data_IF_691540451328
#
_entry.id   IF_691540451328
#
_cell.length_a   1.000
_cell.length_b   1.000
_cell.length_c   1.000
_cell.angle_alpha   90.00
_cell.angle_beta   90.00
_cell.angle_gamma   90.00
#
_symmetry.space_group_name_H-M   'P 1'
#
loop_
_entity.id
_entity.type
_entity.pdbx_description
1 polymer ?
#
# COMPACT_ATOMS: atom_id res chain seq x y z
N UNK A 1 3.34 -17.18 -9.96
CA UNK A 1 2.12 -17.73 -10.14
C UNK A 1 1.45 -18.95 -9.86
N UNK A 2 2.41 -19.63 -10.62
CA UNK A 2 2.22 -21.03 -11.24
C UNK A 2 2.01 -21.92 -9.58
N UNK A 3 3.29 -21.11 -8.64
CA UNK A 3 3.27 -22.06 -7.14
C UNK A 3 1.84 -21.51 -6.62
N UNK A 4 0.90 -20.29 -6.43
CA UNK A 4 -0.10 -19.93 -6.18
C UNK A 4 -1.27 -20.33 -6.69
N UNK A 5 -1.40 -20.88 -8.06
CA UNK A 5 -2.54 -21.53 -8.46
C UNK A 5 -2.34 -23.32 -8.52
N UNK A 6 -1.45 -23.77 -8.46
CA UNK A 6 -1.39 -25.30 -8.09
C UNK A 6 -1.14 -25.46 -6.54
N UNK A 7 -0.85 -25.21 -5.59
CA UNK A 7 -1.10 -25.01 -4.08
C UNK A 7 -2.69 -24.45 -3.64
N UNK A 8 -3.26 -23.91 -4.08
CA UNK A 8 -4.08 -23.23 -3.33
C UNK A 8 -3.60 -22.02 -2.61
N UNK A 9 -2.21 -21.62 -2.17
CA UNK A 9 -1.85 -20.75 -1.13
C UNK A 9 -1.54 -19.30 -1.52
N UNK A 10 -2.49 -18.32 -1.34
CA UNK A 10 -2.10 -17.38 -2.06
C UNK A 10 -1.31 -16.36 -1.31
N UNK A 11 -1.34 -15.88 -0.12
CA UNK A 11 -0.75 -15.32 0.77
C UNK A 11 0.71 -15.64 0.85
N UNK A 12 0.85 -17.05 0.85
CA UNK A 12 2.17 -17.24 0.80
C UNK A 12 3.09 -17.21 -0.12
N UNK A 13 2.99 -17.10 -1.74
CA UNK A 13 3.64 -17.15 -2.42
C UNK A 13 3.51 -15.59 -3.09
N UNK A 14 2.51 -14.67 -2.75
CA UNK A 14 2.00 -13.21 -3.04
C UNK A 14 3.07 -12.34 -2.18
N UNK A 15 2.68 -12.92 -0.92
CA UNK A 15 3.92 -12.50 0.05
C UNK A 15 5.72 -12.18 -0.38
N UNK A 16 6.12 -13.02 -0.79
CA UNK A 16 7.33 -13.11 -1.71
C UNK A 16 7.58 -12.14 -2.14
N UNK A 17 7.06 -12.18 -3.41
CA UNK A 17 6.73 -11.19 -4.61
C UNK A 17 6.57 -10.10 -4.21
N UNK A 18 5.70 -9.75 -3.46
CA UNK A 18 5.20 -8.61 -2.75
C UNK A 18 6.45 -7.64 -2.14
N UNK A 19 6.79 -8.26 -1.00
CA UNK A 19 8.54 -8.31 -0.31
C UNK A 19 9.31 -7.73 -1.28
N UNK A 20 10.08 -8.46 -1.92
CA UNK A 20 10.73 -8.75 -3.13
C UNK A 20 10.58 -7.69 -3.74
N UNK A 21 9.62 -7.20 -4.24
CA UNK A 21 9.01 -5.73 -5.02
C UNK A 21 9.40 -4.62 -4.25
N UNK A 22 9.15 -4.46 -2.98
CA UNK A 22 9.26 -3.45 -2.09
C UNK A 22 10.46 -2.79 -2.08
N UNK A 23 11.13 -4.52 -1.88
CA UNK A 23 12.88 -4.35 -1.24
C UNK A 23 13.66 -3.55 -2.52
N UNK A 24 12.88 -4.13 -3.98
CA UNK A 24 13.75 -3.74 -5.23
C UNK A 24 13.38 -2.01 -5.33
N UNK A 25 11.76 -1.91 -5.22
CA UNK A 25 11.75 -0.21 -5.53
C UNK A 25 12.41 0.41 -4.76
N UNK A 26 12.63 -0.07 -3.05
CA UNK A 26 13.59 0.97 -2.14
C UNK A 26 15.11 1.09 -2.84
N UNK A 27 15.59 -0.13 -3.41
CA UNK A 27 17.09 -0.22 -4.17
C UNK A 27 17.30 0.48 -5.61
N UNK A 28 16.18 0.80 -6.06
CA UNK A 28 16.18 1.57 -7.42
C UNK A 28 15.65 2.87 -7.17
N UNK A 29 14.56 3.51 -6.21
CA UNK A 29 13.82 4.54 -6.45
C UNK A 29 14.89 5.76 -5.76
N UNK A 30 15.86 5.36 -4.93
CA UNK A 30 16.80 6.51 -4.10
C UNK A 30 17.65 6.59 -4.86
N UNK A 31 18.79 5.51 -5.28
CA UNK A 31 19.97 5.74 -6.07
C UNK A 31 19.37 6.44 -7.34
N UNK A 32 17.99 6.12 -7.89
CA UNK A 32 17.48 7.15 -8.70
C UNK A 32 17.51 8.68 -8.94
N UNK A 33 16.80 8.74 -7.48
CA UNK A 33 16.40 10.36 -7.12
C UNK A 33 18.09 11.01 -7.15
N UNK A 34 18.85 10.14 -6.36
CA UNK A 34 20.23 10.69 -6.57
C UNK A 34 21.12 11.59 -7.62
N UNK A 35 20.92 10.01 -8.53
CA UNK A 35 21.42 10.37 -9.79
C UNK A 35 20.75 11.55 -10.65
N UNK A 36 19.08 11.74 -10.43
CA UNK A 36 18.51 12.87 -11.53
C UNK A 36 18.70 13.78 -10.81
N UNK A 37 18.80 14.16 -9.40
CA UNK A 37 18.97 15.48 -8.75
C UNK A 37 20.10 15.75 -7.94
N UNK A 38 20.88 15.01 -7.82
CA UNK A 38 22.50 14.95 -7.01
C UNK A 38 22.14 14.91 -5.09
N UNK A 39 21.23 15.40 -5.01
CA UNK A 39 21.13 15.35 -3.60
C UNK A 39 19.17 14.67 -3.28
N UNK A 40 19.64 13.92 -2.01
CA UNK A 40 18.23 13.59 -1.54
C UNK A 40 17.26 14.78 -0.56
N UNK A 41 17.87 15.56 -0.58
CA UNK A 41 17.79 17.14 -0.07
C UNK A 41 16.78 18.07 -0.88
N UNK A 42 15.80 18.55 -0.44
CA UNK A 42 15.12 19.14 -1.76
C UNK A 42 14.99 20.21 -1.01
N UNK A 43 14.60 21.81 -1.87
CA UNK A 43 14.98 23.04 -1.10
C UNK A 43 13.26 23.55 -1.61
N UNK A 44 12.63 23.97 -0.79
CA UNK A 44 11.49 24.73 -1.62
C UNK A 44 11.06 25.65 -2.95
N UNK A 45 12.68 25.76 -3.79
CA UNK A 45 12.42 26.05 -4.70
C UNK A 45 12.55 24.57 -5.34
N UNK A 46 13.17 23.72 -5.33
CA UNK A 46 12.78 22.47 -6.52
C UNK A 46 11.35 22.55 -6.66
N UNK A 47 10.35 22.76 -5.23
CA UNK A 47 8.81 22.22 -4.63
C UNK A 47 8.30 23.40 -6.05
N UNK A 48 8.83 24.13 -6.26
CA UNK A 48 7.92 25.17 -7.05
C UNK A 48 8.08 24.98 -8.28
N UNK A 49 9.56 24.48 -9.28
CA UNK A 49 10.29 24.35 -9.87
C UNK A 49 9.54 22.73 -10.18
N UNK A 50 8.62 22.21 -9.98
CA UNK A 50 8.12 21.06 -10.15
C UNK A 50 9.38 19.73 -10.33
N UNK A 51 10.54 19.85 -9.44
CA UNK A 51 11.42 18.63 -9.69
C UNK A 51 11.38 17.39 -8.74
N UNK A 52 10.13 17.05 -8.20
CA UNK A 52 9.41 15.99 -7.18
C UNK A 52 8.87 15.31 -7.97
N UNK A 53 9.43 13.94 -7.89
CA UNK A 53 8.44 12.94 -8.57
C UNK A 53 6.96 12.74 -7.75
N UNK A 54 6.02 12.68 -8.85
CA UNK A 54 4.79 12.64 -8.68
C UNK A 54 4.18 11.53 -7.67
N UNK A 55 4.05 12.04 -6.37
CA UNK A 55 3.38 10.65 -5.31
C UNK A 55 1.71 10.62 -5.66
N UNK A 56 1.61 9.56 -5.83
CA UNK A 56 0.22 9.04 -6.34
C UNK A 56 -0.85 9.01 -4.74
N UNK A 57 -0.52 8.88 -3.81
CA UNK A 57 -0.83 9.38 -2.67
C UNK A 57 -1.29 10.58 -2.03
N UNK A 58 -0.74 11.72 -2.79
CA UNK A 58 -1.23 12.98 -2.66
C UNK A 58 -3.20 13.21 -3.51
N UNK A 59 -3.23 12.07 -4.45
CA UNK A 59 -4.55 12.34 -5.41
C UNK A 59 -5.61 12.59 -4.33
N UNK A 60 -6.03 11.90 -3.29
CA UNK A 60 -7.23 11.85 -2.54
C UNK A 60 -7.48 13.23 -1.85
N UNK A 61 -6.47 14.07 -1.71
CA UNK A 61 -6.13 15.36 -0.74
C UNK A 61 -6.11 16.47 -1.98
N UNK A 62 -5.64 16.33 -2.99
CA UNK A 62 -5.28 17.07 -4.47
C UNK A 62 -6.81 17.74 -4.97
N UNK A 63 -7.93 16.38 -5.26
CA UNK A 63 -8.60 16.19 -5.80
C UNK A 63 -9.99 17.11 -5.82
N UNK A 64 -9.92 17.07 -4.71
CA UNK A 64 -11.11 18.24 -3.87
C UNK A 64 -10.65 19.81 -4.58
N UNK A 65 -9.44 20.32 -3.73
CA UNK A 65 -8.79 21.81 -3.59
C UNK A 65 -8.64 21.72 -6.30
N UNK A 66 -8.28 20.77 -6.72
CA UNK A 66 -8.64 20.94 -8.02
C UNK A 66 -9.95 21.33 -8.48
N UNK A 67 -10.49 20.64 -8.53
CA UNK A 67 -12.09 20.50 -9.09
C UNK A 67 -12.45 21.89 -8.40
N UNK A 68 -11.84 22.34 -7.89
CA UNK A 68 -12.49 23.66 -7.28
C UNK A 68 -11.74 25.19 -7.53
N UNK A 69 -10.82 24.82 -7.42
CA UNK A 69 -9.76 26.46 -7.95
C UNK A 69 -9.12 26.19 -9.38
N UNK A 70 -9.47 25.05 -10.28
CA UNK A 70 -9.43 24.81 -11.27
C UNK A 70 -7.73 24.60 -11.65
N UNK A 71 -6.71 25.19 -10.31
CA UNK A 71 -5.68 24.67 -10.62
C UNK A 71 -4.64 23.71 -9.90
N UNK A 72 -3.75 22.79 -9.99
CA UNK A 72 -2.97 21.76 -9.29
C UNK A 72 -1.98 22.32 -8.65
N UNK A 73 -1.69 22.70 -7.82
CA UNK A 73 -0.98 23.06 -7.36
C UNK A 73 0.29 21.80 -6.99
N UNK A 74 1.06 21.23 -7.82
CA UNK A 74 1.63 20.04 -7.91
C UNK A 74 3.15 20.76 -7.79
N UNK A 75 3.87 19.92 -7.24
CA UNK A 75 5.58 19.55 -7.42
C UNK A 75 5.66 18.52 -8.00
N UNK A 76 5.70 18.71 -9.36
CA UNK A 76 6.05 17.65 -10.67
C UNK A 76 6.12 17.77 -11.67
N UNK A 77 7.50 17.46 -12.44
CA UNK A 77 7.52 17.63 -13.91
C UNK A 77 6.37 16.74 -14.92
N UNK A 78 5.95 17.39 -15.25
CA UNK A 78 4.63 16.99 -16.57
C UNK A 78 4.94 16.55 -17.87
N UNK A 79 6.53 16.84 -18.13
CA UNK A 79 7.21 16.40 -18.83
C UNK A 79 7.98 15.57 -19.90
N UNK A 80 8.84 14.93 -18.67
CA UNK A 80 9.84 13.99 -19.03
C UNK A 80 10.21 12.58 -18.49
N UNK A 81 9.89 11.71 -18.80
CA UNK A 81 10.16 10.26 -18.67
C UNK A 81 8.41 9.42 -18.85
N UNK A 82 8.64 7.85 -18.91
CA UNK A 82 8.28 6.47 -19.40
C UNK A 82 6.59 6.83 -19.22
N UNK A 83 6.00 7.16 -18.26
CA UNK A 83 4.86 7.48 -17.83
C UNK A 83 4.57 8.73 -17.61
N UNK A 84 3.97 9.74 -18.90
CA UNK A 84 3.16 10.43 -18.84
C UNK A 84 1.91 10.76 -17.57
N UNK A 85 1.87 11.37 -16.50
CA UNK A 85 1.25 11.13 -15.51
C UNK A 85 -0.25 11.31 -15.88
N UNK A 86 -0.59 11.47 -16.70
CA UNK A 86 -2.19 10.52 -17.15
C UNK A 86 -2.15 9.10 -17.34
N UNK A 87 -1.01 8.37 -17.49
CA UNK A 87 -0.85 7.40 -17.95
C UNK A 87 -0.87 6.60 -16.62
N UNK A 88 -0.33 7.05 -15.71
CA UNK A 88 0.13 6.63 -14.47
C UNK A 88 -1.20 6.87 -13.43
N UNK A 89 -1.74 8.29 -13.63
CA UNK A 89 -3.17 8.01 -12.93
C UNK A 89 -4.30 7.03 -14.01
N UNK A 90 -4.62 6.89 -15.31
CA UNK A 90 -5.51 5.93 -15.79
C UNK A 90 -4.52 4.56 -15.36
N UNK A 91 -3.79 3.84 -15.23
CA UNK A 91 -3.38 2.60 -14.88
C UNK A 91 -3.53 2.79 -13.26
N UNK A 92 -3.26 3.58 -12.41
CA UNK A 92 -3.53 3.28 -10.99
C UNK A 92 -5.11 3.71 -11.31
N UNK A 93 -5.63 4.33 -11.45
CA UNK A 93 -7.69 4.61 -11.11
C UNK A 93 -8.05 3.35 -11.98
N UNK A 94 -7.46 2.76 -12.81
CA UNK A 94 -8.32 1.30 -13.63
C UNK A 94 -8.05 -0.13 -12.43
N UNK A 95 -6.59 0.05 -11.89
CA UNK A 95 -5.97 -1.19 -11.07
C UNK A 95 -7.10 -0.72 -9.91
N UNK A 96 -7.08 0.11 -9.25
CA UNK A 96 -8.06 0.69 -7.82
C UNK A 96 -9.57 -0.01 -8.39
N UNK A 97 -9.88 0.40 -9.48
CA UNK A 97 -11.35 -0.14 -9.89
C UNK A 97 -11.44 -1.25 -9.66
N UNK A 98 -10.43 -2.29 -10.58
CA UNK A 98 -10.78 -3.63 -11.08
C UNK A 98 -10.52 -4.09 -9.56
N UNK A 99 -8.89 -4.40 -9.11
CA UNK A 99 -8.63 -4.91 -7.85
C UNK A 99 -9.59 -4.26 -5.90
N UNK A 100 -9.95 -3.05 -6.65
CA UNK A 100 -10.10 -2.42 -5.12
C UNK A 100 -9.40 -2.29 -4.79
N UNK A 101 -9.18 -2.26 -2.89
CA UNK A 101 -8.00 -1.81 -2.42
C UNK A 101 -7.29 -3.14 -2.14
N UNK A 102 -7.38 -4.03 -3.20
CA UNK A 102 -6.54 -5.38 -3.74
C UNK A 102 -4.76 -4.74 -3.96
N UNK A 103 -5.14 -3.12 -4.83
CA UNK A 103 -3.75 -2.55 -4.56
C UNK A 103 -2.57 -2.57 -3.78
N UNK A 104 -3.45 -2.02 -2.69
CA UNK A 104 -2.09 -2.23 -1.21
C UNK A 104 -2.00 -3.19 -0.95
N UNK A 105 -2.16 -4.51 -1.49
CA UNK A 105 -1.23 -5.68 -1.10
C UNK A 105 -0.48 -6.27 -2.33
N UNK A 106 -0.59 -6.01 -3.54
CA UNK A 106 -0.28 -6.33 -5.16
C UNK A 106 0.73 -5.25 -5.53
N UNK A 107 0.45 -3.54 -5.31
CA UNK A 107 1.17 -2.75 -6.24
C UNK A 107 1.99 -1.93 -5.06
N UNK A 108 1.41 -1.42 -3.82
CA UNK A 108 1.84 -0.74 -2.82
C UNK A 108 3.25 -0.93 -2.39
N UNK A 109 3.82 -0.48 -2.63
CA UNK A 109 5.38 -0.71 -1.96
C UNK A 109 5.20 -0.71 -0.71
N UNK A 110 4.50 0.14 -0.02
CA UNK A 110 4.30 0.65 1.29
C UNK A 110 4.11 -0.40 2.37
N UNK A 111 2.68 -1.24 1.20
CA UNK A 111 2.31 -2.21 2.10
C UNK A 111 2.83 -3.65 2.07
N UNK A 112 4.09 -3.40 1.15
CA UNK A 112 4.55 -4.87 0.89
C UNK A 112 6.09 -4.57 1.91
N UNK A 113 6.72 -3.66 2.14
CA UNK A 113 7.75 -3.26 3.01
C UNK A 113 6.87 -3.68 4.49
N UNK A 114 5.66 -3.51 4.71
CA UNK A 114 5.01 -3.32 6.26
C UNK A 114 4.54 -5.02 6.40
N UNK A 115 4.33 -5.76 5.16
CA UNK A 115 3.89 -7.28 4.98
C UNK A 115 5.26 -7.87 5.31
N UNK A 116 6.47 -7.38 4.84
CA UNK A 116 7.96 -7.66 5.04
C UNK A 116 8.01 -7.54 6.91
N UNK A 117 8.35 -6.53 7.02
CA UNK A 117 8.35 -6.33 8.38
C UNK A 117 7.22 -7.31 9.25
N UNK A 118 6.12 -7.36 9.32
CA UNK A 118 4.84 -8.25 9.78
C UNK A 118 5.56 -9.67 9.68
N UNK A 119 6.39 -10.25 9.14
CA UNK A 119 6.60 -11.99 8.94
C UNK A 119 7.95 -12.25 9.68
N UNK A 120 8.98 -10.67 9.76
CA UNK A 120 10.32 -10.94 10.53
C UNK A 120 10.29 -11.57 11.97
N UNK A 121 8.87 -11.06 13.03
CA UNK A 121 8.64 -11.50 14.09
C UNK A 121 8.54 -13.18 14.45
N UNK A 122 8.57 -13.84 15.29
CA UNK A 122 7.81 -15.49 15.30
C UNK A 122 6.38 -15.32 16.05
N UNK A 123 6.18 -14.38 16.68
CA UNK A 123 5.26 -14.41 17.54
C UNK A 123 4.64 -12.70 17.66
N UNK A 124 3.14 -12.39 17.38
CA UNK A 124 3.01 -11.21 17.73
C UNK A 124 3.24 -11.15 19.31
N UNK A 125 4.06 -9.98 19.53
CA UNK A 125 4.13 -9.47 21.18
C UNK A 125 2.42 -8.51 21.77
N UNK A 126 1.98 -8.28 20.44
CA UNK A 126 0.79 -7.37 21.40
C UNK A 126 -0.18 -8.20 20.43
N UNK A 127 -0.88 -8.91 21.13
CA UNK A 127 -1.90 -9.75 20.70
C UNK A 127 -3.72 -9.03 20.32
N UNK A 128 -3.78 -8.24 21.36
CA UNK A 128 -5.34 -7.60 21.19
C UNK A 128 -5.02 -6.33 20.93
N UNK A 129 -5.72 -5.64 19.38
CA UNK A 129 -6.09 -4.44 19.24
C UNK A 129 -7.42 -4.66 19.06
N UNK A 130 -8.12 -3.21 19.10
CA UNK A 130 -9.31 -3.31 18.79
C UNK A 130 -9.37 -3.40 17.48
N UNK A 131 -10.45 -4.35 16.43
CA UNK A 131 -10.43 -3.93 15.29
C UNK A 131 -11.37 -2.90 14.63
N UNK A 132 -11.47 -1.43 15.64
CA UNK A 132 -12.08 -0.43 15.65
C UNK A 132 -11.23 0.57 14.97
N UNK A 133 -9.85 0.15 15.57
CA UNK A 133 -8.66 1.59 15.03
C UNK A 133 -8.63 1.53 13.55
N UNK A 134 -8.92 0.56 12.72
CA UNK A 134 -9.22 0.67 11.07
C UNK A 134 -10.21 2.00 10.76
N UNK A 135 -11.20 2.83 11.74
CA UNK A 135 -11.54 4.04 11.68
C UNK A 135 -11.26 5.22 11.79
N UNK A 136 -9.82 4.92 12.28
CA UNK A 136 -8.95 5.99 12.21
C UNK A 136 -8.30 6.44 11.38
N UNK A 137 -8.23 5.15 9.65
CA UNK A 137 -7.44 5.83 8.65
C UNK A 137 -8.34 6.48 7.91
N UNK A 138 -9.99 6.44 8.11
CA UNK A 138 -11.67 7.13 7.67
C UNK A 138 -11.13 8.49 8.29
N UNK A 139 -11.04 8.70 9.66
CA UNK A 139 -11.20 10.27 10.41
C UNK A 139 -9.74 10.46 10.02
N UNK A 140 -8.56 10.17 9.63
CA UNK A 140 -7.23 10.71 8.86
C UNK A 140 -7.57 11.32 7.21
N UNK A 141 -8.24 10.35 6.89
CA UNK A 141 -8.65 10.89 5.07
C UNK A 141 -9.68 12.09 5.56
N UNK A 142 -10.81 12.17 5.97
CA UNK A 142 -11.40 13.42 6.44
C UNK A 142 -10.60 14.45 7.03
N UNK A 143 -9.90 14.09 7.85
CA UNK A 143 -9.47 15.55 8.66
C UNK A 143 -8.14 16.21 7.52
N UNK A 144 -7.10 15.07 6.71
CA UNK A 144 -6.68 15.72 5.68
C UNK A 144 -7.27 16.54 4.43
N UNK A 145 -8.28 16.14 4.24
CA UNK A 145 -9.71 16.47 2.78
C UNK A 145 -9.31 18.12 3.23
N UNK A 146 -10.36 17.86 4.78
CA UNK A 146 -10.58 19.12 4.99
C UNK A 146 -9.78 19.93 5.29
N UNK A 147 -8.53 20.02 5.82
CA UNK A 147 -7.75 20.45 6.30
C UNK A 147 -6.49 20.74 4.65
N UNK A 148 -6.67 20.41 3.88
CA UNK A 148 -5.70 20.40 2.29
C UNK A 148 -6.79 21.53 1.76
N UNK A 149 -8.37 21.21 1.97
CA UNK A 149 -9.01 22.41 1.44
C UNK A 149 -9.08 23.37 1.84
N UNK A 150 -8.80 23.80 3.33
CA UNK A 150 -8.68 24.88 4.00
C UNK A 150 -7.48 25.54 3.81
N UNK A 151 -6.29 24.85 3.41
CA UNK A 151 -4.94 25.41 3.18
C UNK A 151 -4.83 25.41 1.93
N UNK A 152 -5.23 25.09 1.00
CA UNK A 152 -4.83 24.53 -0.49
C UNK A 152 -3.47 23.62 -0.62
N UNK A 153 -3.46 22.72 0.35
CA UNK A 153 -1.52 22.30 0.24
C UNK A 153 -1.81 20.48 0.77
N UNK A 154 -0.82 20.06 0.23
CA UNK A 154 -1.03 18.57 0.82
C UNK A 154 -0.46 18.55 2.20
N UNK A 155 -1.60 18.39 3.26
CA UNK A 155 -0.97 18.52 4.52
C UNK A 155 -0.55 17.33 5.06
N UNK A 156 -1.07 16.14 4.60
CA UNK A 156 -0.61 14.70 4.92
C UNK A 156 0.64 14.34 4.53
N UNK A 157 1.46 15.19 2.78
CA UNK A 157 2.84 14.83 3.14
C UNK A 157 3.50 15.86 4.12
N UNK A 158 3.14 17.00 4.20
CA UNK A 158 4.04 18.38 5.12
C UNK A 158 3.93 17.46 6.59
N UNK A 159 2.75 17.17 7.05
CA UNK A 159 2.51 17.00 8.17
C UNK A 159 2.68 15.41 8.89
N UNK A 160 1.94 14.14 8.17
CA UNK A 160 1.74 13.14 8.52
C UNK A 160 2.56 11.78 7.64
N UNK A 161 3.25 11.73 6.53
CA UNK A 161 3.74 10.67 5.68
C UNK A 161 5.44 10.59 6.48
N UNK A 162 4.81 9.23 6.99
CA UNK A 162 6.58 8.50 7.24
C UNK A 162 6.99 8.33 6.23
N UNK A 163 6.59 8.17 5.18
CA UNK A 163 7.69 7.69 4.03
C UNK A 163 8.86 8.78 4.05
N UNK A 164 8.18 10.44 3.58
CA UNK A 164 8.74 11.11 4.00
C UNK A 164 10.17 11.11 4.00
N UNK A 165 10.42 10.67 5.35
CA UNK A 165 11.94 10.08 6.15
C UNK A 165 12.66 8.72 5.57
N UNK A 166 12.46 8.84 4.44
CA UNK A 166 12.89 7.60 3.45
C UNK A 166 13.01 7.99 1.85
N UNK A 167 12.37 8.42 1.72
CA UNK A 167 12.23 9.37 -0.04
C UNK A 167 13.00 10.45 0.14
N UNK A 168 12.90 11.77 0.72
CA UNK A 168 13.00 13.01 1.08
C UNK A 168 13.13 13.67 1.89
N UNK A 169 14.23 13.89 2.19
CA UNK A 169 14.39 15.20 3.56
C UNK A 169 14.29 16.63 3.07
N UNK A 170 14.08 17.14 3.97
CA UNK A 170 14.28 18.82 3.94
C UNK A 170 15.76 19.30 4.50
N UNK A 171 16.37 20.00 3.90
CA UNK A 171 17.36 20.99 4.16
C UNK A 171 17.63 21.23 5.64
N UNK A 172 18.38 20.74 6.90
CA UNK A 172 18.01 21.29 8.24
C UNK A 172 18.43 22.82 8.24
N UNK A 173 17.54 23.75 7.71
CA UNK A 173 18.26 25.17 7.63
C UNK A 173 17.17 25.84 8.92
N UNK A 174 16.70 24.89 9.65
CA UNK A 174 16.01 25.60 11.11
C UNK A 174 15.83 24.19 12.12
N UNK A 175 15.44 24.62 13.43
CA UNK A 175 15.14 23.99 14.27
C UNK A 175 13.36 23.18 14.03
N UNK A 176 12.50 24.34 13.12
CA UNK A 176 11.34 23.64 13.05
C UNK A 176 11.70 22.19 12.19
N UNK A 177 12.49 22.27 10.89
CA UNK A 177 12.49 21.47 10.38
C UNK A 177 13.53 19.84 10.55
N UNK A 178 14.33 20.62 11.58
CA UNK A 178 14.91 19.39 12.77
C UNK A 178 13.74 18.51 13.48
N UNK A 179 12.86 19.21 13.84
CA UNK A 179 12.00 18.85 14.58
C UNK A 179 10.74 17.50 13.95
N UNK A 180 10.51 18.34 12.69
CA UNK A 180 10.08 17.86 11.63
C UNK A 180 10.38 16.77 11.34
N UNK A 181 11.88 16.38 10.68
CA UNK A 181 12.74 15.39 10.50
C UNK A 181 12.87 14.18 11.76
N UNK A 182 12.70 14.26 13.18
CA UNK A 182 12.80 13.23 13.91
C UNK A 182 11.20 13.10 14.45
N UNK A 183 10.17 13.65 14.11
CA UNK A 183 8.93 13.31 14.10
C UNK A 183 8.73 12.26 12.76
N UNK A 184 8.86 12.57 11.57
CA UNK A 184 8.96 11.65 10.37
C UNK A 184 9.82 10.29 10.66
N UNK A 185 10.99 10.35 11.24
CA UNK A 185 11.68 9.75 11.26
C UNK A 185 11.11 8.48 12.32
N UNK A 186 10.74 8.95 13.53
CA UNK A 186 10.08 8.28 14.46
C UNK A 186 8.95 7.77 14.13
N UNK A 187 8.37 8.02 13.33
CA UNK A 187 7.14 7.74 12.59
C UNK A 187 6.99 6.59 11.70
N UNK A 188 7.98 6.58 10.73
CA UNK A 188 8.69 5.73 9.86
C UNK A 188 8.95 4.33 10.90
N UNK A 189 9.81 4.56 11.75
CA UNK A 189 10.55 3.73 12.33
C UNK A 189 9.19 2.81 13.08
N UNK A 190 8.44 3.83 14.05
CA UNK A 190 7.10 3.43 15.11
C UNK A 190 6.33 2.57 13.88
N UNK A 191 6.05 3.48 12.88
CA UNK A 191 4.34 2.45 12.23
C UNK A 191 5.13 1.50 11.43
N UNK A 192 5.88 1.63 11.02
CA UNK A 192 6.46 1.17 9.46
C UNK A 192 7.53 0.09 9.75
N UNK A 193 8.44 0.08 10.59
CA UNK A 193 8.83 -1.03 11.13
C UNK A 193 8.46 -1.58 12.14
N UNK A 194 8.35 -0.96 13.61
CA UNK A 194 8.13 -1.63 15.22
C UNK A 194 7.01 -2.12 15.08
N UNK A 195 6.07 -1.59 15.15
CA UNK A 195 4.72 -1.59 14.90
C UNK A 195 4.37 -3.25 13.80
N UNK A 196 4.58 -2.97 13.00
CA UNK A 196 4.24 -4.15 12.12
C UNK A 196 5.24 -5.29 12.78
N UNK A 197 6.02 -5.14 13.19
CA UNK A 197 7.01 -6.48 13.66
C UNK A 197 6.10 -7.25 14.83
N UNK A 198 6.31 -6.25 15.82
CA UNK A 198 5.11 -5.98 17.01
C UNK A 198 3.66 -7.21 17.47
N UNK A 199 2.91 -6.50 15.83
CA UNK A 199 1.55 -6.70 15.69
C UNK A 199 1.20 -7.86 15.14
N UNK A 200 2.24 -8.64 13.66
CA UNK A 200 1.98 -8.62 12.76
C UNK A 200 1.10 -8.30 11.55
N UNK A 201 0.43 -7.06 11.74
CA UNK A 201 -0.41 -6.21 11.21
C UNK A 201 0.19 -5.21 10.40
N UNK A 202 -0.76 -4.66 9.41
CA UNK A 202 -0.10 -3.13 8.66
C UNK A 202 -0.74 -1.92 9.44
N UNK A 203 0.26 -1.83 10.10
CA UNK A 203 -0.28 -0.68 11.33
C UNK A 203 -0.70 1.13 10.52
N UNK A 204 0.54 0.82 9.85
CA UNK A 204 0.41 2.48 8.51
C UNK A 204 -0.79 2.47 7.81
N UNK A 205 -0.94 1.10 6.92
CA UNK A 205 -1.75 1.04 6.30
C UNK A 205 -3.54 1.17 6.75
N UNK A 206 -3.54 0.38 8.10
CA UNK A 206 -4.57 0.40 8.64
C UNK A 206 -5.39 1.85 9.62
N UNK A 207 -4.02 2.66 9.78
CA UNK A 207 -4.23 3.78 11.00
C UNK A 207 -4.36 5.24 10.68
N UNK A 208 -3.05 5.45 9.90
CA UNK A 208 -2.45 6.64 9.44
C UNK A 208 -2.82 7.26 7.87
N UNK A 209 -3.04 5.80 7.05
CA UNK A 209 -2.87 6.02 5.36
C UNK A 209 -3.95 6.42 4.71
N UNK A 210 -4.70 7.66 4.73
CA UNK A 210 -5.63 8.15 3.94
C UNK A 210 -5.76 7.71 2.31
N UNK A 211 -5.09 7.17 1.89
CA UNK A 211 -4.55 6.56 0.64
C UNK A 211 -5.54 5.55 0.75
N UNK A 212 -5.36 4.42 1.86
CA UNK A 212 -6.13 2.99 2.24
C UNK A 212 -7.00 3.41 2.57
N UNK A 213 -7.87 4.48 3.26
CA UNK A 213 -8.93 4.90 3.66
C UNK A 213 -9.97 4.82 2.39
N UNK A 214 -9.30 5.82 1.03
CA UNK A 214 -9.72 6.24 -0.19
C UNK A 214 -10.42 4.76 -1.19
N UNK A 215 -8.65 4.03 -0.93
CA UNK A 215 -9.02 2.89 -1.68
C UNK A 215 -10.05 1.78 -1.09
N UNK A 216 -10.56 2.12 0.42
CA UNK A 216 -11.66 1.03 0.58
C UNK A 216 -12.76 1.68 0.01
N UNK A 217 -12.91 2.62 -0.35
CA UNK A 217 -14.43 3.28 -1.02
C UNK A 217 -14.51 2.78 -2.38
N UNK A 218 -13.28 2.38 -3.31
CA UNK A 218 -13.23 1.62 -4.39
C UNK A 218 -13.69 -0.30 -4.12
N UNK A 219 -13.31 -0.42 -3.03
CA UNK A 219 -13.68 -1.88 -2.72
C UNK A 219 -15.48 -2.15 -2.51
N UNK A 220 -16.17 -0.86 -2.84
CA UNK A 220 -17.66 -1.13 -2.64
C UNK A 220 -18.15 -0.97 -4.40
N UNK A 221 -17.19 -0.51 -5.56
CA UNK A 221 -17.42 -0.62 -6.64
C UNK A 221 -16.75 -2.15 -7.22
N UNK A 222 -15.74 -2.25 -7.02
CA UNK A 222 -15.13 -3.52 -7.54
C UNK A 222 -15.77 -4.99 -7.55
N UNK A 223 -15.36 -5.64 -8.50
CA UNK A 223 -16.42 -6.88 -8.71
C UNK A 223 -16.09 -7.83 -7.69
N UNK A 224 -14.93 -7.74 -6.63
CA UNK A 224 -14.33 -9.22 -5.91
C UNK A 224 -14.94 -8.73 -4.34
N UNK A 225 -15.04 -9.99 -4.03
CA UNK A 225 -15.26 -9.99 -2.70
C UNK A 225 -14.79 -10.90 -1.30
N UNK A 226 -14.35 -11.08 -0.58
CA UNK A 226 -14.06 -12.37 0.52
C UNK A 226 -15.51 -12.55 1.17
N UNK A 227 -15.91 -13.74 0.64
CA UNK A 227 -17.08 -14.69 1.63
C UNK A 227 -16.78 -15.45 2.24
N UNK A 228 -17.59 -15.69 3.29
CA UNK A 228 -17.98 -16.76 4.59
C UNK A 228 -18.82 -16.99 4.50
N UNK A 229 -18.51 -18.57 3.95
CA UNK A 229 -19.19 -20.14 4.15
C UNK A 229 -19.50 -20.25 5.45
N UNK A 230 -20.87 -19.42 5.69
CA UNK A 230 -21.22 -19.72 7.27
C UNK A 230 -21.79 -21.22 8.11
N UNK A 231 -21.93 -21.93 7.03
CA UNK A 231 -22.52 -23.07 7.34
C UNK A 231 -21.45 -24.17 7.87
N UNK A 232 -20.08 -23.99 6.89
CA UNK A 232 -19.16 -24.53 6.99
C UNK A 232 -18.21 -23.90 8.18
N UNK A 233 -18.47 -22.42 8.44
CA UNK A 233 -17.75 -21.80 9.63
C UNK A 233 -17.73 -22.02 11.09
N UNK A 234 -16.69 -22.77 11.55
CA UNK A 234 -16.56 -23.39 12.74
C UNK A 234 -16.46 -21.85 13.89
N UNK A 235 -16.80 -20.53 13.79
CA UNK A 235 -16.35 -19.63 14.28
C UNK A 235 -15.08 -19.22 15.27
N UNK A 236 -14.56 -20.36 14.86
CA UNK A 236 -12.90 -20.09 15.48
C UNK A 236 -11.73 -18.72 16.02
N UNK A 237 -12.50 -17.85 15.01
CA UNK A 237 -11.69 -16.53 14.66
C UNK A 237 -10.09 -16.50 14.61
N UNK A 238 -9.21 -17.51 14.10
CA UNK A 238 -8.51 -17.38 13.29
C UNK A 238 -8.10 -16.09 12.51
N UNK A 239 -9.62 -16.01 11.43
CA UNK A 239 -9.23 -15.36 11.04
C UNK A 239 -9.21 -13.71 10.83
N UNK A 240 -9.76 -13.23 11.98
CA UNK A 240 -9.59 -11.87 12.77
C UNK A 240 -8.07 -11.68 13.29
N UNK A 241 -7.98 -12.97 13.70
CA UNK A 241 -6.35 -12.68 13.90
C UNK A 241 -5.90 -12.47 13.57
N UNK A 242 -5.43 -12.99 11.95
CA UNK A 242 -4.43 -13.11 11.13
C UNK A 242 -4.86 -11.94 10.43
N UNK A 243 -5.84 -11.44 10.08
CA UNK A 243 -6.08 -10.19 9.24
C UNK A 243 -5.04 -9.08 9.33
N UNK A 244 -4.67 -8.69 8.31
CA UNK A 244 -3.49 -8.10 8.46
C UNK A 244 -3.79 -6.20 8.23
N UNK A 245 -5.18 -6.11 8.23
CA UNK A 245 -5.20 -4.52 7.56
C UNK A 245 -6.91 -4.65 8.85
N UNK A 246 -6.99 -5.61 9.51
CA UNK A 246 -8.68 -5.65 10.44
C UNK A 246 -9.69 -5.08 9.93
N UNK A 247 -9.61 -6.27 8.79
CA UNK A 247 -11.17 -5.88 7.81
C UNK A 247 -11.74 -7.25 8.39
N UNK A 248 -11.55 -8.23 9.15
CA UNK A 248 -12.24 -9.08 9.91
C UNK A 248 -13.04 -8.78 11.05
N UNK A 249 -13.89 -9.33 11.97
CA UNK A 249 -14.73 -8.70 13.00
C UNK A 249 -15.87 -9.80 13.38
N UNK A 250 -15.84 -9.87 14.52
CA UNK A 250 -17.03 -11.16 14.62
C UNK A 250 -18.25 -10.73 14.03
N UNK A 251 -18.72 -9.15 13.88
CA UNK A 251 -19.37 -8.63 12.95
C UNK A 251 -18.90 -8.99 11.33
N UNK A 252 -18.32 -9.66 11.08
CA UNK A 252 -18.22 -9.50 9.41
C UNK A 252 -18.65 -11.05 9.31
N UNK A 253 -18.54 -12.02 10.32
CA UNK A 253 -18.38 -13.07 10.65
C UNK A 253 -19.77 -13.76 10.60
N UNK A 254 -20.50 -13.06 11.13
CA UNK A 254 -22.13 -12.78 11.45
C UNK A 254 -22.46 -12.21 9.72
N UNK A 255 -21.94 -11.39 9.30
CA UNK A 255 -22.43 -10.55 8.12
C UNK A 255 -21.92 -11.42 6.75
N UNK A 256 -20.99 -13.08 7.22
CA UNK A 256 -20.61 -13.63 5.73
C UNK A 256 -19.60 -12.90 4.90
N UNK A 257 -19.37 -11.79 5.56
CA UNK A 257 -17.88 -11.02 4.05
C UNK A 257 -17.33 -10.27 4.42
N UNK A 258 -16.54 -10.18 4.38
CA UNK A 258 -14.93 -9.08 5.15
C UNK A 258 -15.91 -7.35 4.96
N UNK A 259 -15.33 -6.82 5.43
CA UNK A 259 -15.49 -5.58 5.72
C UNK A 259 -14.76 -4.03 4.27
N UNK A 260 -15.32 -3.72 4.22
CA UNK A 260 -14.80 -2.36 3.13
C UNK A 260 -13.42 -2.28 2.93
N UNK A 261 -12.61 -1.95 4.47
CA UNK A 261 -11.40 -1.86 4.33
C UNK A 261 -10.41 -3.29 3.96
N UNK A 262 -11.07 -4.34 3.59
CA UNK A 262 -10.19 -5.55 2.73
C UNK A 262 -9.07 -5.52 1.55
N UNK A 263 -8.30 -5.53 2.18
CA UNK A 263 -7.11 -5.05 1.21
C UNK A 263 -6.56 -6.68 0.23
N UNK A 264 -7.53 -7.93 0.01
CA UNK A 264 -7.89 -8.92 -0.31
C UNK A 264 -6.53 -9.62 -0.74
N UNK A 265 -5.81 -9.45 0.41
CA UNK A 265 -4.45 -10.58 0.83
C UNK A 265 -4.40 -12.15 0.53
N UNK A 266 -5.37 -12.59 0.60
CA UNK A 266 -5.76 -13.90 0.84
C UNK A 266 -5.35 -14.64 2.15
N UNK A 267 -4.92 -14.03 3.14
CA UNK A 267 -4.24 -14.54 4.33
C UNK A 267 -5.16 -15.20 5.47
N UNK A 268 -6.39 -14.62 5.44
CA UNK A 268 -7.59 -15.82 6.01
C UNK A 268 -7.95 -16.92 4.90
N UNK A 269 -7.87 -16.70 3.73
CA UNK A 269 -8.64 -18.21 3.06
C UNK A 269 -7.32 -19.02 3.57
N UNK A 270 -6.43 -18.95 3.33
CA UNK A 270 -4.67 -19.47 3.72
C UNK A 270 -4.62 -20.28 4.86
N UNK A 271 -5.38 -19.80 5.54
CA UNK A 271 -5.46 -20.09 7.21
C UNK A 271 -6.73 -20.53 8.09
N UNK A 272 -8.11 -20.49 7.03
CA UNK A 272 -9.08 -21.51 7.26
C UNK A 272 -8.73 -22.62 7.39
N UNK A 273 -9.35 -23.34 8.33
CA UNK A 273 -9.07 -24.94 8.65
C UNK A 273 -10.15 -25.51 7.85
N UNK A 274 -11.16 -24.91 8.25
CA UNK A 274 -12.73 -25.77 7.64
C UNK A 274 -12.84 -25.04 6.35
N UNK A 275 -11.46 -24.51 5.73
CA UNK A 275 -11.79 -23.72 3.87
C UNK A 275 -13.36 -23.06 4.01
N UNK A 276 -13.97 -22.30 5.05
CA UNK A 276 -14.78 -21.89 4.96
C UNK A 276 -14.84 -20.55 3.93
N UNK A 277 -13.38 -19.51 3.87
CA UNK A 277 -13.20 -18.42 3.47
C UNK A 277 -12.70 -18.82 1.45
N UNK A 278 -13.81 -17.70 1.10
CA UNK A 278 -13.25 -18.07 -0.71
C UNK A 278 -12.97 -16.52 -1.08
N UNK A 279 -12.44 -15.81 -2.43
CA UNK A 279 -12.85 -15.24 -2.96
C UNK A 279 -14.35 -15.48 -3.62
N UNK A 280 -14.96 -14.40 -3.55
CA UNK A 280 -16.31 -14.61 -4.36
C UNK A 280 -16.30 -13.23 -5.37
N UNK A 281 -17.65 -13.47 -6.56
CA UNK A 281 -18.17 -12.10 -7.49
C UNK A 281 -19.01 -11.75 -6.43
N UNK A 282 -19.37 -10.24 -6.47
CA UNK A 282 -20.74 -9.69 -5.74
C UNK A 282 -21.90 -10.14 -6.42
N UNK A 283 -22.73 -10.05 -5.99
CA UNK A 283 -24.10 -10.82 -6.41
C UNK A 283 -24.06 -12.16 -7.22
N UNK A 284 -22.99 -13.18 -6.68
CA UNK A 284 -23.05 -14.20 -6.91
C UNK A 284 -23.66 -15.26 -5.25
N UNK A 285 -24.44 -15.98 -5.49
CA UNK A 285 -24.97 -16.59 -4.49
C UNK A 285 -24.54 -17.63 -3.52
N UNK A 286 -23.63 -18.07 -4.29
CA UNK A 286 -22.47 -19.57 -3.94
C UNK A 286 -21.19 -18.66 -3.46
N UNK A 287 -21.70 -18.83 -1.96
CA UNK A 287 -20.61 -19.03 -1.11
C UNK A 287 -19.71 -20.16 -1.01
N UNK A 288 -20.12 -20.82 -2.14
CA UNK A 288 -19.48 -22.35 -1.87
C UNK A 288 -18.80 -22.83 -3.76
N UNK A 289 -18.14 -21.75 -4.51
CA UNK A 289 -17.40 -22.20 -5.42
C UNK A 289 -15.84 -22.37 -5.31
N UNK A 290 -16.16 -24.00 -4.88
CA UNK A 290 -15.13 -24.37 -4.10
C UNK A 290 -13.85 -24.71 -5.70
N UNK A 291 -14.74 -24.54 -6.93
CA UNK A 291 -13.66 -24.43 -8.12
C UNK A 291 -12.72 -23.14 -8.33
N UNK A 292 -11.49 -23.06 -7.91
CA UNK A 292 -10.67 -22.01 -7.80
C UNK A 292 -11.08 -20.90 -9.05
N UNK A 293 -11.72 -21.11 -9.96
CA UNK A 293 -11.98 -20.30 -11.13
C UNK A 293 -12.04 -19.02 -10.69
N UNK A 294 -13.23 -17.90 -9.85
CA UNK A 294 -13.25 -16.67 -9.31
C UNK A 294 -11.98 -16.39 -8.79
N UNK A 295 -11.35 -17.18 -8.28
CA UNK A 295 -9.85 -17.00 -7.37
C UNK A 295 -8.85 -16.53 -8.48
N UNK A 296 -8.43 -17.35 -9.55
CA UNK A 296 -8.50 -17.37 -10.33
C UNK A 296 -8.32 -15.69 -11.47
N UNK A 297 -9.50 -15.62 -11.46
CA UNK A 297 -9.88 -14.26 -12.35
C UNK A 297 -9.58 -13.42 -11.64
N UNK A 298 -9.26 -13.18 -10.46
CA UNK A 298 -8.57 -12.00 -9.32
C UNK A 298 -7.31 -11.92 -9.63
N UNK A 299 -6.69 -13.23 -9.40
CA UNK A 299 -5.17 -13.35 -9.02
C UNK A 299 -4.40 -13.25 -10.65
N UNK A 300 -5.15 -13.50 -11.68
CA UNK A 300 -4.33 -12.84 -12.99
C UNK A 300 -4.31 -11.73 -13.39
N UNK A 301 -5.33 -10.73 -13.39
CA UNK A 301 -4.88 -9.29 -13.36
C UNK A 301 -4.32 -8.79 -11.87
N UNK A 302 -4.44 -9.13 -11.05
CA UNK A 302 -3.59 -8.81 -9.91
C UNK A 302 -2.00 -9.57 -10.03
N UNK A 303 -1.57 -10.17 -10.57
CA UNK A 303 -0.29 -10.42 -10.75
C UNK A 303 0.24 -9.87 -11.74
N UNK A 304 -0.32 -9.69 -13.30
CA UNK A 304 -0.08 -8.93 -14.39
C UNK A 304 -0.04 -7.56 -13.58
N UNK A 305 -0.52 -6.87 -13.29
CA UNK A 305 -0.30 -5.58 -12.59
C UNK A 305 0.63 -5.41 -11.82
N UNK A 306 1.08 -6.65 -10.94
CA UNK A 306 2.46 -6.48 -10.24
C UNK A 306 3.36 -6.54 -10.71
N UNK A 307 3.17 -7.75 -11.90
CA UNK A 307 4.98 -7.69 -13.03
C UNK A 307 4.96 -6.56 -13.74
N UNK A 308 3.49 -6.03 -14.61
CA UNK A 308 4.05 -4.58 -14.83
C UNK A 308 4.49 -3.62 -14.65
N UNK A 309 4.53 -3.42 -13.47
CA UNK A 309 4.89 -2.16 -11.98
C UNK A 309 6.06 -2.46 -11.50
N UNK A 310 6.47 -3.66 -11.06
CA UNK A 310 7.87 -3.95 -10.51
C UNK A 310 8.61 -4.39 -11.96
N UNK A 311 8.61 -5.00 -13.27
CA UNK A 311 9.73 -5.22 -13.79
C UNK A 311 10.74 -4.06 -13.89
N UNK A 312 10.06 -2.72 -14.24
CA UNK A 312 11.26 -1.75 -14.59
C UNK A 312 12.32 -1.53 -13.15
N UNK A 313 11.73 -1.51 -11.96
CA UNK A 313 12.39 -1.47 -10.79
C UNK A 313 12.97 -2.67 -10.65
N UNK A 314 12.45 -3.43 -10.79
CA UNK A 314 13.44 -5.14 -10.58
C UNK A 314 14.34 -5.34 -11.62
N UNK A 315 14.60 -5.07 -12.77
CA UNK A 315 15.87 -4.49 -13.73
C UNK A 315 16.92 -3.72 -13.46
N UNK A 316 16.25 -2.48 -12.99
CA UNK A 316 17.37 -1.44 -12.09
C UNK A 316 18.36 -1.87 -11.12
N UNK A 317 17.34 -2.42 -9.98
CA UNK A 317 17.87 -3.14 -8.67
C UNK A 317 18.78 -3.86 -9.29
N UNK A 318 18.58 -5.14 -10.28
CA UNK A 318 19.51 -5.99 -10.59
C UNK A 318 20.76 -5.37 -11.31
N UNK A 319 20.68 -4.41 -11.92
CA UNK A 319 21.85 -3.20 -12.88
C UNK A 319 22.51 -2.67 -11.69
N UNK A 320 22.16 -2.51 -10.75
CA UNK A 320 22.89 -1.68 -9.74
C UNK A 320 23.53 -2.70 -9.01
N UNK A 321 22.90 -3.88 -8.11
CA UNK A 321 23.48 -4.71 -7.61
C UNK A 321 24.87 -5.25 -8.79
N UNK A 322 24.72 -5.85 -9.85
CA UNK A 322 25.69 -6.23 -10.80
C UNK A 322 26.88 -4.89 -10.94
N UNK A 323 26.31 -3.81 -10.61
CA UNK A 323 27.37 -2.27 -11.01
C UNK A 323 28.30 -2.75 -9.13
N UNK A 324 27.48 -2.46 -8.19
CA UNK A 324 28.03 -2.88 -7.32
C UNK A 324 29.47 -3.85 -7.19
N UNK A 325 28.97 -5.32 -7.74
CA UNK A 325 30.06 -6.25 -8.17
C UNK A 325 31.11 -6.18 -8.43
N UNK A 326 30.72 -5.06 -9.97
CA UNK A 326 31.80 -5.01 -10.50
C UNK A 326 32.52 -3.74 -11.01
N UNK A 327 32.37 -2.74 -10.13
CA UNK A 327 32.65 -1.47 -10.22
C UNK A 327 32.73 -1.14 -8.20
N UNK A 328 32.35 -1.63 -8.01
CA UNK A 328 32.38 -1.20 -6.47
C UNK A 328 31.82 -0.26 -6.02
N UNK A 329 30.84 0.29 -7.08
CA UNK A 329 29.89 1.90 -6.97
C UNK A 329 28.41 0.90 -7.13
N UNK A 330 27.39 1.92 -6.56
CA UNK A 330 25.98 1.56 -6.32
C UNK A 330 25.43 2.90 -6.88
N UNK A 331 25.91 3.75 -7.38
CA UNK A 331 25.09 5.07 -8.56
C UNK A 331 26.47 4.95 -9.81
N UNK A 332 25.45 5.60 -10.79
CA UNK A 332 26.67 5.99 -12.28
C UNK A 332 27.29 7.71 -11.77
N UNK A 333 27.60 7.54 -10.52
CA UNK A 333 28.78 9.08 -10.09
C UNK A 333 29.82 8.77 -10.34
#
# INVERSE_FOLDING_TARGET
FILMVHTGKTDKYRSILFVTYAVCFVMSFIPNLLEVRGSNVYTPEDMIQGNIPFCHMVIPMTVIPAALTKTIIFPGSLLEGFASIGSMIIIWLGASLALGRGFCSWGCFYGGLEDGFARIGKKPFLKKIDPKWRYLSYAVLLGVVLTSLATLSPTYCIWLCPFKAVTEFEKISSVLVLIQTIIFVSLFVGLVMVLPILTKKRTQCSFLCPMGAFQSFTNKVDPFEIRIDRENCSHCGLCINVCPTFSMDEASLAKGKANLSCAKCGKCIDRCPKKAISLGVKGSTTAGNRGGGVRLIFLYPAFMFLVAFSGGMIQDAIRRVLMLLTTGKFIQM
#
